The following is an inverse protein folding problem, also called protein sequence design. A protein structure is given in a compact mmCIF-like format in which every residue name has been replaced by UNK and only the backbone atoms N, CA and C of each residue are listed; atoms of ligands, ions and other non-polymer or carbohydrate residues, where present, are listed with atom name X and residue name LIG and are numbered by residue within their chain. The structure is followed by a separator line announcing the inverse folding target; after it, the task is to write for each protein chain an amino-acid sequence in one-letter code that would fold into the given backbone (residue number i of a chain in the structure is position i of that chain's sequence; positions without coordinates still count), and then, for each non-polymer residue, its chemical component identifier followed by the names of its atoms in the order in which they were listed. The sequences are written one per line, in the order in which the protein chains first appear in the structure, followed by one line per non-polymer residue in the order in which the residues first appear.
data_IF_085225319306
#
_entry.id   IF_085225319306
#
_cell.length_a   1.000
_cell.length_b   1.000
_cell.length_c   1.000
_cell.angle_alpha   90.00
_cell.angle_beta   90.00
_cell.angle_gamma   90.00
#
_symmetry.space_group_name_H-M   'P 1'
#
loop_
_entity.id
_entity.type
_entity.pdbx_description
1 polymer ?
#
# COMPACT_ATOMS: atom_id res chain seq x y z
N UNK A 1 19.49 22.00 -1.07
CA UNK A 1 18.70 20.88 -1.99
C UNK A 1 19.08 19.16 -1.41
N UNK A 2 17.33 18.68 -0.96
CA UNK A 2 17.87 17.65 -0.51
C UNK A 2 18.10 16.24 -1.49
N UNK A 3 19.29 15.70 -1.23
CA UNK A 3 19.72 14.33 -1.92
C UNK A 3 18.65 13.34 -1.81
N UNK A 4 17.83 12.98 -3.13
CA UNK A 4 17.31 12.19 -3.43
C UNK A 4 17.83 11.21 -3.47
N UNK A 5 17.09 10.12 -1.89
CA UNK A 5 17.92 8.70 -2.06
C UNK A 5 17.54 8.25 -2.92
N UNK A 6 19.08 7.63 -3.34
CA UNK A 6 19.00 6.26 -4.48
C UNK A 6 18.26 5.48 -4.62
N UNK A 7 16.85 5.19 -5.42
CA UNK A 7 16.30 4.22 -5.20
C UNK A 7 17.34 3.03 -5.80
N UNK A 8 17.49 2.14 -5.30
CA UNK A 8 18.01 0.70 -5.31
C UNK A 8 17.46 0.10 -6.36
N UNK A 9 17.41 0.01 -7.54
CA UNK A 9 16.61 -0.58 -8.77
C UNK A 9 16.94 -2.41 -8.42
N UNK A 10 16.74 -2.86 -7.65
CA UNK A 10 16.71 -4.15 -7.79
C UNK A 10 15.60 -4.88 -8.93
N UNK A 11 16.48 -5.86 -10.24
CA UNK A 11 15.46 -6.36 -11.23
C UNK A 11 14.39 -7.19 -10.59
N UNK A 12 13.99 -7.56 -10.05
CA UNK A 12 13.60 -8.56 -9.24
C UNK A 12 12.13 -8.23 -8.03
N UNK A 13 12.10 -7.14 -8.30
CA UNK A 13 11.33 -6.41 -6.90
C UNK A 13 9.79 -7.09 -7.09
N UNK A 14 9.19 -7.96 -6.04
CA UNK A 14 7.74 -8.18 -6.05
C UNK A 14 6.61 -7.09 -5.36
N UNK A 15 5.47 -7.23 -6.18
CA UNK A 15 4.65 -6.48 -5.33
C UNK A 15 3.78 -7.59 -3.93
N UNK A 16 3.25 -7.15 -3.30
CA UNK A 16 2.63 -8.10 -2.32
C UNK A 16 1.36 -6.62 -2.13
N UNK A 17 0.88 -8.21 -1.78
CA UNK A 17 -0.98 -7.58 -1.44
C UNK A 17 -1.72 -7.95 -0.34
N UNK A 18 -2.58 -7.04 -0.12
CA UNK A 18 -3.29 -7.35 1.33
C UNK A 18 -4.92 -7.00 0.72
N UNK A 19 -6.06 -8.02 0.19
CA UNK A 19 -7.76 -7.52 -0.58
C UNK A 19 -8.37 -8.78 -0.14
N UNK A 20 -9.55 -8.20 -0.38
CA UNK A 20 -10.21 -9.76 -0.39
C UNK A 20 -9.77 -10.25 -1.88
N UNK A 21 -9.95 -11.74 -1.46
CA UNK A 21 -9.65 -12.73 -2.55
C UNK A 21 -10.31 -12.45 -3.86
N UNK A 22 -10.85 -12.03 -4.62
CA UNK A 22 -11.73 -11.67 -5.43
C UNK A 22 -10.20 -10.51 -5.80
N UNK A 23 -10.29 -9.61 -5.33
CA UNK A 23 -8.99 -8.63 -5.94
C UNK A 23 -7.72 -9.12 -6.03
N UNK A 24 -7.05 -10.29 -5.17
CA UNK A 24 -5.92 -11.38 -5.07
C UNK A 24 -6.09 -12.10 -6.02
N UNK A 25 -7.47 -12.99 -6.89
CA UNK A 25 -7.42 -13.64 -7.62
C UNK A 25 -7.38 -13.51 -8.78
N UNK A 26 -7.31 -11.75 -8.99
CA UNK A 26 -7.67 -11.11 -10.63
C UNK A 26 -5.68 -10.66 -10.62
N UNK A 27 -5.32 -10.36 -9.13
CA UNK A 27 -3.94 -10.14 -9.53
C UNK A 27 -2.61 -11.74 -9.49
N UNK A 28 -3.70 -12.37 -9.26
CA UNK A 28 -2.88 -13.64 -9.47
C UNK A 28 -2.46 -14.07 -10.73
N UNK A 29 -3.96 -13.86 -11.38
CA UNK A 29 -4.35 -14.54 -12.79
C UNK A 29 -3.24 -13.34 -13.68
N UNK A 30 -2.68 -12.30 -13.17
CA UNK A 30 -1.87 -11.15 -14.04
C UNK A 30 -0.20 -11.89 -13.73
N UNK A 31 0.22 -12.41 -12.74
CA UNK A 31 1.48 -13.16 -12.55
C UNK A 31 1.56 -12.65 -11.80
N UNK A 32 1.45 -11.83 -10.82
CA UNK A 32 1.73 -11.37 -9.26
C UNK A 32 2.32 -11.92 -8.43
N UNK A 33 1.77 -12.97 -8.59
CA UNK A 33 1.54 -14.38 -6.87
C UNK A 33 3.35 -14.85 -7.40
N UNK A 34 3.92 -14.68 -5.81
CA UNK A 34 4.90 -15.36 -5.77
C UNK A 34 4.68 -16.03 -4.51
N UNK A 35 5.50 -17.27 -4.43
CA UNK A 35 5.76 -18.30 -3.16
C UNK A 35 7.12 -18.68 -2.81
N UNK A 36 7.75 -18.14 -1.61
CA UNK A 36 9.25 -17.91 -1.44
C UNK A 36 9.37 -19.40 -1.00
N UNK A 37 10.84 -19.85 -1.04
CA UNK A 37 11.52 -21.14 -0.51
C UNK A 37 10.73 -21.70 0.53
N UNK A 38 10.21 -20.78 1.94
CA UNK A 38 10.05 -21.03 2.84
C UNK A 38 8.32 -20.79 2.41
N UNK A 39 7.53 -20.95 1.69
CA UNK A 39 6.17 -21.63 1.35
C UNK A 39 5.37 -20.65 1.92
N UNK A 40 6.31 -19.30 1.76
CA UNK A 40 5.18 -17.89 2.24
C UNK A 40 4.49 -17.07 1.09
N UNK A 41 4.21 -16.86 0.91
CA UNK A 41 3.18 -16.02 -0.17
C UNK A 41 3.46 -14.31 -0.10
N UNK A 42 3.51 -13.64 -1.31
CA UNK A 42 3.67 -12.22 -1.46
C UNK A 42 2.20 -11.78 -1.12
N UNK A 43 1.21 -12.49 -0.46
CA UNK A 43 -0.26 -11.89 -0.60
C UNK A 43 -1.07 -12.43 0.75
N UNK A 44 -2.00 -11.72 1.30
CA UNK A 44 -3.05 -12.12 2.25
C UNK A 44 -3.91 -11.86 1.94
N UNK A 45 -5.20 -12.89 2.16
CA UNK A 45 -6.57 -13.08 1.24
C UNK A 45 -7.41 -12.07 2.77
N UNK A 46 -7.84 -11.60 2.56
CA UNK A 46 -8.79 -10.64 4.20
C UNK A 46 -10.25 -11.08 3.60
N UNK A 47 -10.58 -11.98 4.92
CA UNK A 47 -12.19 -12.60 4.65
C UNK A 47 -12.59 -11.87 6.13
N UNK A 48 -13.89 -12.35 6.23
CA UNK A 48 -14.48 -11.89 7.56
C UNK A 48 -14.23 -12.45 9.04
N UNK A 49 -13.03 -13.56 9.01
CA UNK A 49 -12.50 -14.57 9.59
C UNK A 49 -11.22 -13.78 10.16
N UNK A 50 -10.41 -13.26 8.97
CA UNK A 50 -9.43 -12.78 9.16
C UNK A 50 -9.26 -11.48 10.27
N UNK A 51 -8.52 -11.90 11.41
CA UNK A 51 -8.85 -10.77 12.54
C UNK A 51 -7.66 -9.62 12.10
N UNK A 52 -7.55 -8.33 12.65
CA UNK A 52 -6.94 -7.32 12.40
C UNK A 52 -5.56 -7.66 12.92
N UNK A 53 -5.18 -8.07 14.08
CA UNK A 53 -3.97 -8.81 14.16
C UNK A 53 -3.03 -9.33 12.76
N UNK A 54 -3.56 -11.09 12.49
CA UNK A 54 -3.00 -10.91 11.16
C UNK A 54 -2.96 -10.17 10.26
N UNK A 55 -4.09 -9.02 10.24
CA UNK A 55 -3.57 -8.09 8.82
C UNK A 55 -2.13 -7.00 8.93
N UNK A 56 -2.15 -6.86 10.57
CA UNK A 56 -0.76 -6.17 10.94
C UNK A 56 0.24 -6.79 11.03
N UNK A 57 0.19 -7.74 11.44
CA UNK A 57 1.47 -8.59 11.33
C UNK A 57 1.77 -9.25 9.69
N UNK A 58 1.13 -8.90 8.79
CA UNK A 58 1.07 -9.21 7.05
C UNK A 58 1.98 -7.94 6.83
N UNK A 59 1.51 -6.81 7.10
CA UNK A 59 1.50 -5.47 5.90
C UNK A 59 3.07 -5.18 7.16
N UNK A 60 3.34 -5.25 8.25
CA UNK A 60 4.67 -5.58 8.87
C UNK A 60 5.69 -6.11 7.98
N UNK A 61 4.79 -7.75 7.73
CA UNK A 61 6.09 -8.23 6.93
C UNK A 61 6.38 -7.91 5.83
N UNK A 62 5.33 -7.49 5.02
CA UNK A 62 5.68 -6.82 3.84
C UNK A 62 7.02 -5.77 3.26
N UNK A 63 6.16 -5.28 4.53
CA UNK A 63 7.19 -3.20 4.47
C UNK A 63 8.67 -3.62 4.65
N UNK A 64 8.78 -4.79 5.58
CA UNK A 64 9.90 -5.27 5.96
C UNK A 64 10.93 -6.05 5.24
N UNK A 65 10.32 -6.48 4.18
CA UNK A 65 11.15 -6.94 3.08
C UNK A 65 11.59 -6.36 2.01
N UNK A 66 12.94 -7.05 2.02
CA UNK A 66 13.90 -6.22 0.91
C UNK A 66 13.73 -6.56 -0.67
N UNK A 67 12.56 -7.75 -0.78
CA UNK A 67 12.30 -7.40 -2.41
C UNK A 67 11.38 -7.67 -2.70
N UNK A 68 10.51 -6.76 -1.47
CA UNK A 68 9.18 -6.47 -2.19
C UNK A 68 8.99 -4.60 -2.17
N UNK A 69 8.64 -4.28 -3.60
CA UNK A 69 9.11 -2.74 -4.29
C UNK A 69 7.14 -1.76 -4.03
N UNK A 70 6.43 -2.86 -3.92
CA UNK A 70 4.89 -2.03 -4.17
C UNK A 70 4.18 -3.33 -2.88
N UNK A 71 3.11 -2.66 -1.98
CA UNK A 71 2.69 -3.21 -0.98
C UNK A 71 0.92 -2.85 -1.78
N UNK A 72 0.14 -3.08 -2.65
CA UNK A 72 -1.39 -3.28 -2.65
C UNK A 72 -2.06 -3.68 -1.57
N UNK A 73 -3.03 -2.52 -1.16
CA UNK A 73 -3.86 -2.66 0.17
C UNK A 73 -5.06 -2.17 -0.54
N UNK A 74 -6.30 -3.21 -0.11
CA UNK A 74 -7.55 -2.83 -0.73
C UNK A 74 -8.31 -1.59 0.94
N UNK A 75 -8.27 -0.49 0.13
CA UNK A 75 -9.01 0.80 0.56
C UNK A 75 -9.40 0.42 2.32
N UNK A 76 -10.63 -0.40 2.37
CA UNK A 76 -11.38 -0.89 3.51
C UNK A 76 -10.46 -1.64 4.37
N UNK A 77 -9.43 -2.55 3.88
CA UNK A 77 -8.38 -2.97 4.93
C UNK A 77 -7.49 -2.23 5.32
N UNK A 78 -6.88 -1.10 4.81
CA UNK A 78 -6.29 0.53 5.43
C UNK A 78 -6.33 0.82 6.50
N UNK A 79 -8.08 0.81 6.57
CA UNK A 79 -9.09 1.56 7.51
C UNK A 79 -8.76 0.48 8.40
N UNK A 80 -8.84 -0.56 8.75
CA UNK A 80 -9.00 -1.15 9.60
C UNK A 80 -7.58 -1.19 10.91
N UNK A 81 -6.53 -1.02 9.83
CA UNK A 81 -4.91 -0.34 10.23
C UNK A 81 -3.81 1.04 10.29
N UNK A 82 -5.32 1.76 9.60
CA UNK A 82 -4.87 3.04 9.30
C UNK A 82 -3.72 3.49 10.36
N UNK A 83 -3.44 4.00 11.73
CA UNK A 83 -2.72 3.96 12.25
C UNK A 83 -1.53 3.29 11.77
N UNK A 84 -0.82 2.09 11.23
CA UNK A 84 0.20 1.39 10.74
C UNK A 84 0.19 2.08 9.56
N UNK A 85 -0.30 2.41 8.26
CA UNK A 85 -0.30 2.99 7.17
C UNK A 85 0.05 4.22 6.97
N UNK A 86 -0.29 4.93 8.00
CA UNK A 86 0.13 6.57 8.32
C UNK A 86 1.00 6.91 8.93
N UNK A 87 1.65 5.74 9.94
CA UNK A 87 3.19 6.18 10.44
C UNK A 87 4.02 5.49 9.91
N UNK A 88 3.54 4.82 8.46
CA UNK A 88 4.93 4.47 7.66
C UNK A 88 5.49 5.45 6.69
N UNK A 89 6.84 5.70 6.83
CA UNK A 89 7.19 6.86 6.13
C UNK A 89 8.33 6.43 5.26
N UNK A 90 8.82 5.08 4.90
CA UNK A 90 9.39 4.62 4.21
C UNK A 90 9.31 5.11 2.69
N UNK A 91 10.24 5.37 1.49
CA UNK A 91 9.83 5.48 0.45
C UNK A 91 9.70 4.15 -0.31
N UNK A 92 10.04 3.03 0.18
CA UNK A 92 9.99 1.38 0.04
C UNK A 92 10.24 0.66 1.00
N UNK A 93 9.17 -0.55 0.52
CA UNK A 93 7.93 -0.46 -0.48
C UNK A 93 7.10 0.33 -0.12
N UNK A 94 6.83 0.71 -1.78
CA UNK A 94 5.56 2.28 -2.00
C UNK A 94 4.32 1.17 -1.39
N UNK A 95 3.26 2.41 -0.57
CA UNK A 95 2.06 1.80 0.21
C UNK A 95 1.04 2.54 -1.10
N UNK A 96 0.10 1.09 -1.94
CA UNK A 96 -0.67 1.76 -2.77
C UNK A 96 -1.93 1.18 -2.25
N UNK A 97 -2.94 2.07 -1.66
CA UNK A 97 -4.45 2.01 -1.53
C UNK A 97 -5.44 1.64 -3.19
N UNK A 98 -6.06 0.52 -3.12
CA UNK A 98 -6.79 0.31 -4.26
C UNK A 98 -8.43 -0.28 -3.75
N UNK A 99 -9.33 0.49 -4.58
CA UNK A 99 -10.77 -0.23 -4.93
C UNK A 99 -10.77 -1.77 -4.02
N UNK A 100 -12.07 -2.49 -3.68
CA UNK A 100 -11.95 -3.33 -3.75
C UNK A 100 -13.50 -3.75 -4.34
N UNK A 101 -13.76 -4.45 -5.20
CA UNK A 101 -15.15 -5.28 -5.97
C UNK A 101 -16.45 -4.58 -5.23
N UNK A 102 -16.14 -4.39 -4.18
CA UNK A 102 -17.61 -4.19 -2.90
C UNK A 102 -17.80 -2.97 -2.55
N UNK A 103 -16.15 -2.24 -2.17
CA UNK A 103 -15.96 -1.00 -1.45
C UNK A 103 -14.84 -0.12 -2.69
N UNK A 104 -16.08 0.61 -3.41
CA UNK A 104 -15.67 1.45 -3.97
C UNK A 104 -14.63 2.68 -3.17
N UNK A 105 -13.83 3.04 -4.13
CA UNK A 105 -12.68 3.92 -3.75
C UNK A 105 -12.88 5.61 -3.09
N UNK A 106 -12.86 5.76 -2.07
CA UNK A 106 -13.10 7.45 -1.13
C UNK A 106 -11.69 8.53 -1.11
N UNK A 107 -11.37 9.03 -1.86
CA UNK A 107 -10.58 10.01 -1.83
C UNK A 107 -10.39 10.82 -0.40
N UNK A 108 -11.17 10.92 -0.20
CA UNK A 108 -11.20 11.34 1.95
C UNK A 108 -9.95 10.77 2.39
N UNK A 109 -10.35 9.35 2.44
CA UNK A 109 -9.60 8.65 3.65
C UNK A 109 -8.34 7.97 3.21
N UNK A 110 -7.61 8.34 1.68
CA UNK A 110 -6.32 8.25 1.75
C UNK A 110 -5.36 9.35 1.82
N UNK A 111 -4.08 8.87 2.39
CA UNK A 111 -3.24 9.55 3.39
C UNK A 111 -2.08 10.04 2.23
N UNK A 112 -2.30 9.58 1.32
CA UNK A 112 -1.10 10.55 0.09
C UNK A 112 -2.11 11.50 -0.58
N UNK A 113 -3.92 11.55 -0.55
CA UNK A 113 -4.23 12.27 -1.75
C UNK A 113 -4.37 13.95 -0.49
N UNK A 114 -4.46 13.07 1.24
CA UNK A 114 -4.03 14.13 1.85
C UNK A 114 -3.14 14.85 2.02
N UNK A 115 -2.07 13.96 1.92
CA UNK A 115 -0.78 15.21 1.60
C UNK A 115 -0.65 16.16 0.63
N UNK A 116 -1.21 15.11 -0.58
CA UNK A 116 -1.39 16.61 -1.91
C UNK A 116 -2.43 17.75 -1.82
N UNK A 117 -3.63 17.78 -1.16
CA UNK A 117 -4.43 18.25 -0.64
C UNK A 117 -3.82 19.57 -0.08
N UNK A 118 -3.01 19.39 0.50
CA UNK A 118 -2.09 20.36 1.39
C UNK A 118 -1.68 20.77 0.73
N UNK A 119 -0.61 20.29 -0.25
CA UNK A 119 0.33 20.89 -0.92
C UNK A 119 0.13 21.62 -2.27
N UNK A 120 -1.39 21.30 -2.55
CA UNK A 120 -2.24 22.02 -3.74
C UNK A 120 -2.91 23.14 -2.78
N UNK A 121 -3.23 23.36 -1.79
CA UNK A 121 -4.27 24.38 -0.83
C UNK A 121 -2.98 25.44 -0.54
N UNK A 122 -1.75 25.37 -0.49
CA UNK A 122 -0.42 25.82 -0.29
C UNK A 122 -0.16 26.54 -1.61
N UNK A 123 -0.70 26.09 -2.88
CA UNK A 123 -0.01 26.86 -4.10
C UNK A 123 -1.41 27.82 -4.24
N UNK A 124 -2.59 27.50 -3.85
CA UNK A 124 -3.42 28.18 -3.99
C UNK A 124 -3.81 29.70 -3.47
N UNK A 125 -3.26 29.57 -2.28
CA UNK A 125 -3.11 31.03 -1.40
C UNK A 125 -1.64 31.84 -2.10
N UNK A 126 -0.99 31.38 -2.52
CA UNK A 126 0.18 31.72 -2.78
C UNK A 126 -0.11 32.93 -4.12
N UNK A 127 -1.13 32.07 -4.98
CA UNK A 127 -1.66 33.21 -5.93
C UNK A 127 -2.10 33.87 -5.77
N UNK A 128 -2.94 34.61 -4.97
CA UNK A 128 -3.91 34.96 -5.10
C UNK A 128 -3.09 36.48 -3.86
N UNK A 129 -1.73 36.73 -4.37
CA UNK A 129 -1.64 37.81 -3.60
C UNK A 129 0.33 38.79 -5.03
N UNK A 130 -0.65 38.40 -5.88
CA UNK A 130 0.06 39.66 -7.29
C UNK A 130 -1.05 40.42 -7.70
#
# INVERSE_FOLDING_TARGET
MAGRAQIPTKSSALIAMIADEDTITGFLLAGVGNVDLRRKTNYLIVDSKTTVKAIEDAFKEFTTKEDVAIVLISQYVANMIRFLVDSYNTPIPAILEIPSKDHPYDPAHDSVLSRVKYLFSAESVASDRR
#
